data_IF_136390731851
#
_entry.id   IF_136390731851
#
_cell.length_a   1.000
_cell.length_b   1.000
_cell.length_c   1.000
_cell.angle_alpha   90.00
_cell.angle_beta   90.00
_cell.angle_gamma   90.00
#
_symmetry.space_group_name_H-M   'P 1'
#
loop_
_entity.id
_entity.type
_entity.pdbx_description
1 polymer ?
#
# COMPACT_ATOMS: atom_id res chain seq x y z
N UNK A 1 30.39 18.02 61.81
CA UNK A 1 30.60 19.59 61.24
C UNK A 1 29.60 19.79 60.18
N UNK A 2 27.95 19.92 60.26
CA UNK A 2 27.20 20.72 58.97
C UNK A 2 27.85 22.21 58.17
N UNK A 3 28.00 22.33 57.43
CA UNK A 3 28.95 23.20 56.42
C UNK A 3 27.54 23.50 55.44
N UNK A 4 26.89 24.72 55.87
CA UNK A 4 25.85 25.19 55.47
C UNK A 4 25.92 26.43 54.86
N UNK A 5 25.70 26.31 53.13
CA UNK A 5 26.03 27.51 52.31
C UNK A 5 25.28 28.51 52.31
N UNK A 6 25.94 30.04 52.11
CA UNK A 6 25.04 31.13 52.82
C UNK A 6 25.02 32.11 51.07
N UNK A 7 23.65 31.62 50.40
CA UNK A 7 23.60 32.43 49.21
C UNK A 7 23.65 34.24 50.00
N UNK A 8 24.33 35.03 49.62
CA UNK A 8 24.33 36.17 50.78
C UNK A 8 23.73 37.45 49.12
N UNK A 9 22.58 37.63 48.74
CA UNK A 9 22.29 38.59 47.76
C UNK A 9 22.01 39.81 48.29
N UNK A 10 23.01 41.11 48.02
CA UNK A 10 22.82 42.12 48.74
C UNK A 10 22.32 43.18 47.73
N UNK A 11 20.65 43.52 48.08
CA UNK A 11 20.15 44.67 46.78
C UNK A 11 20.88 45.88 47.56
N UNK A 12 20.75 47.03 46.45
CA UNK A 12 21.42 48.28 46.91
C UNK A 12 20.39 49.32 47.92
N UNK A 13 19.32 48.87 48.44
CA UNK A 13 18.60 49.57 49.31
C UNK A 13 18.85 49.06 50.65
N UNK A 14 19.27 50.09 51.58
CA UNK A 14 18.99 49.68 53.10
C UNK A 14 17.82 49.33 53.41
N UNK A 15 17.03 47.94 53.68
CA UNK A 15 16.50 47.85 55.34
C UNK A 15 16.60 46.59 55.35
N UNK A 16 16.57 45.61 54.35
CA UNK A 16 16.32 44.14 54.93
C UNK A 16 17.16 43.05 54.12
N UNK A 17 18.58 42.64 54.48
CA UNK A 17 19.16 41.68 54.27
C UNK A 17 18.45 40.40 54.53
N UNK A 18 17.79 39.82 53.31
CA UNK A 18 17.12 38.37 53.87
C UNK A 18 18.12 37.39 53.43
N UNK A 19 18.69 36.59 54.62
CA UNK A 19 20.00 35.15 54.33
C UNK A 19 18.62 34.42 54.20
N UNK A 20 18.73 33.53 53.77
CA UNK A 20 18.44 32.58 52.98
C UNK A 20 19.37 31.01 53.46
N UNK A 21 19.24 30.57 54.62
CA UNK A 21 20.40 29.47 55.14
C UNK A 21 19.62 28.79 54.30
N UNK A 22 20.20 28.35 53.12
CA UNK A 22 19.60 26.71 52.60
C UNK A 22 20.54 25.68 53.17
N UNK A 23 19.64 24.86 53.87
CA UNK A 23 20.25 23.59 54.37
C UNK A 23 20.86 22.59 53.34
N UNK A 24 21.81 21.73 53.58
CA UNK A 24 22.07 21.10 52.65
C UNK A 24 21.62 19.62 52.33
N UNK A 25 20.35 19.40 53.65
CA UNK A 25 19.01 18.55 52.70
C UNK A 25 17.97 19.26 52.20
N UNK A 26 18.33 20.21 52.64
CA UNK A 26 17.02 21.00 51.54
C UNK A 26 16.76 21.29 50.38
N UNK A 27 19.12 21.54 49.81
CA UNK A 27 19.49 21.89 48.40
C UNK A 27 19.00 20.14 47.86
N UNK A 28 19.65 18.91 48.69
CA UNK A 28 19.16 17.93 48.03
C UNK A 28 17.56 17.09 47.53
N UNK A 29 16.79 17.51 48.22
CA UNK A 29 15.39 17.53 48.29
C UNK A 29 14.92 18.17 46.88
N UNK A 30 15.48 19.59 46.71
CA UNK A 30 15.11 20.25 45.50
C UNK A 30 15.37 19.86 44.12
N UNK A 31 17.14 19.32 44.44
CA UNK A 31 17.50 18.29 43.39
C UNK A 31 17.07 16.94 42.74
N UNK A 32 16.65 16.70 43.86
CA UNK A 32 16.02 15.00 43.94
C UNK A 32 14.17 15.29 43.38
N UNK A 33 13.84 16.58 43.41
CA UNK A 33 12.45 16.59 43.07
C UNK A 33 12.40 17.79 41.67
N UNK A 34 13.22 18.27 41.20
CA UNK A 34 13.94 18.55 40.04
C UNK A 34 14.28 17.61 39.11
N UNK A 35 14.64 16.17 39.63
CA UNK A 35 15.12 15.50 38.75
C UNK A 35 13.92 14.43 38.39
N UNK A 36 12.72 13.97 39.35
CA UNK A 36 11.65 13.28 38.96
C UNK A 36 11.01 13.87 38.18
N UNK A 37 10.70 15.22 38.75
CA UNK A 37 9.74 16.62 37.53
C UNK A 37 10.64 16.04 36.12
N UNK A 38 11.28 16.38 35.90
CA UNK A 38 12.18 16.56 34.59
C UNK A 38 12.06 14.59 33.81
N UNK A 39 12.04 13.83 34.90
CA UNK A 39 11.90 12.51 34.26
C UNK A 39 10.23 12.02 33.84
N UNK A 40 9.65 13.14 34.79
CA UNK A 40 8.13 12.53 34.39
C UNK A 40 7.64 13.42 33.24
N UNK A 41 8.56 14.60 32.81
CA UNK A 41 8.31 15.41 32.12
C UNK A 41 8.95 15.06 30.33
N UNK A 42 9.80 13.78 30.70
CA UNK A 42 10.28 13.30 29.53
C UNK A 42 9.49 12.30 28.88
N UNK A 43 9.33 11.59 30.10
CA UNK A 43 8.29 10.27 30.07
C UNK A 43 7.02 10.79 29.05
N UNK A 44 6.54 12.11 29.57
CA UNK A 44 5.37 12.45 28.76
C UNK A 44 5.42 12.71 27.71
N UNK A 45 6.86 13.40 27.08
CA UNK A 45 7.15 14.09 25.80
C UNK A 45 7.10 13.02 24.90
N UNK A 46 8.57 11.87 25.28
CA UNK A 46 8.33 10.87 24.23
C UNK A 46 6.55 10.04 24.21
N UNK A 47 6.25 9.88 25.42
CA UNK A 47 4.59 8.95 25.38
C UNK A 47 3.71 10.02 24.29
N UNK A 48 3.77 11.01 23.89
CA UNK A 48 3.14 11.99 23.65
C UNK A 48 3.99 12.18 21.87
N UNK A 49 4.63 11.70 21.58
CA UNK A 49 5.57 11.82 19.89
C UNK A 49 5.37 10.78 19.13
N UNK A 50 5.24 9.63 20.37
CA UNK A 50 5.50 8.29 20.13
C UNK A 50 3.74 7.87 19.39
N UNK A 51 2.59 8.48 20.20
CA UNK A 51 1.45 8.33 19.57
C UNK A 51 0.77 9.13 18.76
N UNK A 52 1.27 10.27 18.29
CA UNK A 52 1.41 11.37 17.15
C UNK A 52 2.06 10.17 15.96
N UNK A 53 3.12 9.64 15.60
CA UNK A 53 3.72 8.95 15.04
C UNK A 53 3.17 7.65 14.52
N UNK A 54 2.16 6.75 14.95
CA UNK A 54 1.66 6.05 15.24
C UNK A 54 0.32 5.89 14.51
N UNK A 55 -0.82 7.11 15.16
CA UNK A 55 -2.18 7.47 14.45
C UNK A 55 -1.89 7.98 13.05
N UNK A 56 -0.74 9.03 12.47
CA UNK A 56 -0.52 9.30 11.31
C UNK A 56 -0.24 8.39 10.36
N UNK A 57 0.96 7.16 10.74
CA UNK A 57 1.12 6.72 10.01
C UNK A 57 -0.29 5.54 9.35
N UNK A 58 -0.76 5.12 10.97
CA UNK A 58 -1.96 4.16 9.97
C UNK A 58 -2.95 5.26 9.55
N UNK A 59 -3.29 5.94 9.35
CA UNK A 59 -3.79 6.79 8.90
C UNK A 59 -3.11 6.88 7.61
N UNK A 60 -2.28 6.90 6.97
CA UNK A 60 -1.73 6.98 6.09
C UNK A 60 -1.77 5.46 5.25
N UNK A 61 -1.31 4.45 5.60
CA UNK A 61 -1.43 3.22 5.45
C UNK A 61 -3.00 2.92 4.66
N UNK A 62 -3.98 3.21 5.91
CA UNK A 62 -5.29 3.17 5.59
C UNK A 62 -5.40 3.45 4.43
N UNK A 63 -4.93 5.43 4.22
CA UNK A 63 -5.61 5.89 2.88
C UNK A 63 -5.13 5.29 1.56
N UNK A 64 -3.52 5.14 1.87
CA UNK A 64 -2.56 3.94 0.45
C UNK A 64 -3.45 2.76 0.08
N UNK A 65 -4.02 2.13 1.09
CA UNK A 65 -4.69 0.66 1.04
C UNK A 65 -5.98 1.00 0.31
N UNK A 66 -6.80 2.05 0.65
CA UNK A 66 -8.00 2.26 -0.07
C UNK A 66 -7.93 2.58 -1.33
N UNK A 67 -6.73 3.68 -1.23
CA UNK A 67 -6.03 4.10 -3.27
C UNK A 67 -5.74 2.68 -4.01
N UNK A 68 -5.36 2.00 -3.53
CA UNK A 68 -4.57 0.82 -4.67
C UNK A 68 -5.68 0.30 -4.99
N UNK A 69 -7.15 -0.28 -3.45
CA UNK A 69 -7.78 -0.89 -4.02
C UNK A 69 -8.86 -0.55 -5.14
N UNK A 70 -8.87 1.20 -5.47
CA UNK A 70 -9.13 1.43 -6.25
C UNK A 70 -9.02 1.40 -7.76
N UNK A 71 -7.87 1.82 -7.38
CA UNK A 71 -6.62 1.51 -8.53
C UNK A 71 -7.28 0.30 -9.43
N UNK A 72 -6.95 -0.98 -8.28
CA UNK A 72 -7.02 -1.93 -8.95
C UNK A 72 -9.02 -2.37 -9.63
N UNK A 73 -9.58 -2.21 -8.79
CA UNK A 73 -11.07 -1.47 -9.36
C UNK A 73 -11.14 -0.98 -11.14
N UNK A 74 -10.13 -0.17 -11.25
CA UNK A 74 -10.12 0.73 -12.19
C UNK A 74 -9.46 -0.55 -13.50
N UNK A 75 -8.74 -0.81 -13.36
CA UNK A 75 -8.17 -1.88 -13.68
C UNK A 75 -8.79 -3.21 -14.52
N UNK A 76 -9.56 -3.74 -13.38
CA UNK A 76 -10.53 -4.36 -14.25
C UNK A 76 -11.71 -4.35 -15.01
N UNK A 77 -12.42 -2.90 -14.76
CA UNK A 77 -12.52 -2.16 -15.63
C UNK A 77 -12.40 -1.98 -17.12
N UNK A 78 -11.10 -1.58 -17.21
CA UNK A 78 -10.05 -1.42 -18.67
C UNK A 78 -10.03 -2.46 -18.76
N UNK A 79 -9.91 -3.74 -18.44
CA UNK A 79 -9.73 -5.53 -18.55
C UNK A 79 -11.21 -5.98 -19.40
N UNK A 80 -12.09 -5.00 -18.64
CA UNK A 80 -13.54 -5.98 -19.26
C UNK A 80 -13.30 -4.83 -20.56
N UNK A 81 -13.12 -3.83 -20.71
CA UNK A 81 -13.49 -2.89 -22.64
C UNK A 81 -12.36 -3.78 -23.01
N UNK A 82 -11.27 -3.68 -22.69
CA UNK A 82 -10.35 -4.74 -23.62
C UNK A 82 -10.85 -5.85 -24.21
N UNK A 83 -11.90 -6.30 -23.21
CA UNK A 83 -12.07 -8.16 -23.43
C UNK A 83 -13.18 -7.69 -24.73
N UNK A 84 -14.09 -6.57 -24.29
CA UNK A 84 -14.83 -6.06 -25.81
C UNK A 84 -14.61 -6.22 -26.62
N UNK A 85 -13.57 -5.38 -27.02
CA UNK A 85 -12.60 -4.75 -28.28
C UNK A 85 -12.15 -6.20 -29.04
N UNK A 86 -11.80 -7.12 -28.54
CA UNK A 86 -11.31 -8.59 -28.59
C UNK A 86 -12.21 -9.48 -29.09
N UNK A 87 -13.63 -9.16 -28.31
CA UNK A 87 -14.46 -10.22 -29.07
C UNK A 87 -15.18 -9.73 -30.24
N UNK A 88 -15.04 -8.14 -30.24
CA UNK A 88 -15.27 -7.35 -31.82
C UNK A 88 -14.34 -7.88 -32.81
N UNK A 89 -13.09 -7.81 -32.27
CA UNK A 89 -11.84 -7.67 -33.40
C UNK A 89 -12.53 -9.49 -33.76
N UNK A 90 -12.63 -10.73 -32.78
CA UNK A 90 -12.81 -11.86 -32.89
C UNK A 90 -14.03 -12.24 -34.22
N UNK A 91 -15.26 -11.44 -34.11
CA UNK A 91 -16.24 -11.39 -34.71
C UNK A 91 -15.80 -11.01 -36.05
N UNK A 92 -15.22 -9.83 -36.41
CA UNK A 92 -14.52 -9.48 -37.79
C UNK A 92 -13.65 -10.99 -38.59
N UNK A 93 -12.81 -11.23 -37.57
CA UNK A 93 -11.85 -12.38 -38.00
C UNK A 93 -12.83 -13.83 -39.00
N UNK A 94 -13.95 -14.05 -38.00
CA UNK A 94 -14.85 -14.77 -38.24
C UNK A 94 -15.29 -14.40 -39.72
N UNK A 95 -16.17 -13.06 -39.90
CA UNK A 95 -16.15 -12.81 -41.36
C UNK A 95 -15.79 -12.71 -41.93
N UNK A 96 -14.10 -12.17 -41.99
CA UNK A 96 -13.14 -12.31 -42.95
C UNK A 96 -12.72 -13.56 -43.34
N UNK A 97 -12.51 -14.69 -42.86
CA UNK A 97 -12.33 -16.09 -43.24
C UNK A 97 -13.60 -16.20 -44.03
N UNK A 98 -14.30 -16.21 -43.63
CA UNK A 98 -15.59 -16.51 -44.56
C UNK A 98 -15.49 -16.14 -45.61
N UNK A 99 -15.14 -14.82 -46.52
CA UNK A 99 -14.96 -14.50 -47.19
C UNK A 99 -13.73 -15.03 -48.36
N UNK A 100 -12.56 -15.72 -47.23
CA UNK A 100 -11.14 -16.20 -47.78
C UNK A 100 -12.18 -18.08 -48.06
N UNK A 101 -13.13 -18.36 -47.58
CA UNK A 101 -13.14 -19.64 -47.57
C UNK A 101 -12.38 -20.69 -46.58
N UNK A 102 -11.82 -20.11 -45.67
CA UNK A 102 -10.56 -20.46 -44.55
C UNK A 102 -11.95 -21.34 -43.58
N UNK A 103 -11.95 -22.67 -43.46
CA UNK A 103 -12.28 -23.17 -41.98
C UNK A 103 -12.29 -22.71 -41.23
N UNK A 104 -13.44 -22.77 -40.24
CA UNK A 104 -13.11 -22.01 -38.85
C UNK A 104 -12.54 -23.18 -38.00
N UNK A 105 -11.79 -22.58 -37.08
CA UNK A 105 -10.97 -23.11 -36.14
C UNK A 105 -11.69 -24.10 -35.61
N UNK A 106 -11.25 -25.56 -35.35
CA UNK A 106 -12.05 -26.27 -34.28
C UNK A 106 -12.41 -26.04 -33.18
N UNK A 107 -13.68 -26.38 -32.87
CA UNK A 107 -14.11 -25.79 -31.24
C UNK A 107 -12.68 -26.31 -30.01
N UNK A 108 -12.29 -27.71 -30.07
CA UNK A 108 -10.93 -27.78 -29.37
C UNK A 108 -10.12 -26.32 -29.39
N UNK A 109 -9.50 -25.99 -30.45
CA UNK A 109 -8.76 -24.67 -30.51
C UNK A 109 -9.46 -23.29 -30.14
N UNK A 110 -10.77 -23.75 -30.03
CA UNK A 110 -11.06 -22.54 -29.25
C UNK A 110 -11.57 -22.42 -27.85
N UNK A 111 -12.02 -23.89 -27.32
CA UNK A 111 -11.84 -24.03 -26.05
C UNK A 111 -10.07 -24.59 -25.52
N UNK A 112 -9.37 -24.15 -26.20
CA UNK A 112 -7.74 -23.84 -25.38
C UNK A 112 -7.44 -22.53 -24.80
N UNK A 113 -8.36 -21.78 -24.54
CA UNK A 113 -8.30 -20.53 -23.98
C UNK A 113 -9.04 -20.26 -22.60
N UNK A 114 -9.51 -21.29 -22.13
CA UNK A 114 -11.07 -21.37 -20.74
C UNK A 114 -9.78 -22.72 -19.51
N UNK A 115 -9.00 -22.83 -19.73
CA UNK A 115 -8.13 -23.78 -18.78
C UNK A 115 -7.65 -22.61 -18.00
N UNK A 116 -8.26 -22.32 -16.37
CA UNK A 116 -7.41 -22.00 -15.82
C UNK A 116 -6.23 -22.60 -14.98
N UNK A 117 -5.51 -21.63 -15.00
CA UNK A 117 -3.99 -21.72 -14.82
C UNK A 117 -3.90 -22.53 -13.43
N UNK A 118 -2.74 -24.22 -13.89
CA UNK A 118 -2.62 -24.61 -12.69
C UNK A 118 -1.42 -24.04 -11.94
N UNK A 119 -1.09 -22.63 -12.07
CA UNK A 119 -0.08 -22.30 -11.06
C UNK A 119 -0.35 -22.11 -10.08
N UNK A 120 0.62 -22.51 -9.15
CA UNK A 120 0.73 -22.72 -7.46
C UNK A 120 0.56 -21.28 -7.30
N UNK A 121 -0.63 -21.45 -6.09
CA UNK A 121 -0.72 -19.97 -5.43
C UNK A 121 0.23 -19.46 -5.11
N UNK A 122 -0.20 -17.53 -5.78
CA UNK A 122 0.98 -17.14 -5.80
C UNK A 122 1.64 -16.42 -4.36
N UNK A 123 2.83 -16.06 -4.47
CA UNK A 123 3.03 -15.45 -3.09
C UNK A 123 2.61 -14.60 -1.88
N UNK A 124 1.68 -13.33 -2.88
CA UNK A 124 0.86 -12.54 -2.36
C UNK A 124 0.02 -13.04 -1.70
N UNK A 125 -0.32 -14.04 -1.52
CA UNK A 125 -1.55 -14.76 -1.75
C UNK A 125 -2.23 -14.75 0.00
N UNK A 126 -0.66 -15.22 0.55
CA UNK A 126 -0.94 -15.04 2.05
C UNK A 126 -0.80 -13.99 3.14
N UNK A 127 -0.34 -12.63 2.12
CA UNK A 127 0.21 -11.74 2.81
C UNK A 127 -0.92 -10.22 2.03
N UNK A 128 -2.27 -11.04 1.67
CA UNK A 128 -3.72 -9.95 1.45
C UNK A 128 -4.69 -10.85 1.95
N UNK A 129 -5.96 -10.07 2.09
CA UNK A 129 -6.99 -9.93 2.87
C UNK A 129 -7.34 -11.30 1.49
N UNK A 130 -8.50 -12.26 2.16
CA UNK A 130 -9.19 -12.99 1.40
C UNK A 130 -9.94 -12.28 -0.01
N UNK A 131 -10.41 -11.04 0.50
CA UNK A 131 -11.30 -10.51 -0.70
C UNK A 131 -10.62 -9.83 -1.52
N UNK A 132 -9.39 -9.27 -1.55
CA UNK A 132 -8.00 -8.64 -2.17
C UNK A 132 -7.72 -9.92 -3.06
N UNK A 133 -7.15 -11.11 -2.26
CA UNK A 133 -6.43 -11.77 -2.70
C UNK A 133 -7.63 -12.80 -4.39
N UNK A 134 -8.76 -13.10 -3.73
CA UNK A 134 -9.78 -13.09 -5.15
C UNK A 134 -9.84 -12.39 -5.95
N UNK A 135 -10.39 -10.84 -5.70
CA UNK A 135 -10.10 -10.24 -6.70
C UNK A 135 -8.61 -10.02 -7.44
N UNK A 136 -7.65 -10.39 -7.15
CA UNK A 136 -6.47 -10.10 -7.73
C UNK A 136 -6.51 -11.68 -8.91
N UNK A 137 -6.66 -12.67 -8.21
CA UNK A 137 -6.69 -13.64 -8.97
C UNK A 137 -7.47 -13.97 -9.87
N UNK A 138 -8.84 -13.63 -9.90
CA UNK A 138 -9.69 -12.92 -10.92
C UNK A 138 -9.21 -12.36 -12.12
N UNK A 139 -8.32 -10.76 -11.33
CA UNK A 139 -7.92 -10.34 -12.84
C UNK A 139 -6.88 -10.86 -13.40
N UNK A 140 -5.98 -11.27 -12.72
CA UNK A 140 -5.11 -12.09 -13.48
C UNK A 140 -5.14 -13.25 -14.18
N UNK A 141 -6.04 -14.18 -14.03
CA UNK A 141 -6.98 -15.50 -14.54
C UNK A 141 -7.27 -14.34 -16.24
N UNK A 142 -8.40 -13.43 -15.58
CA UNK A 142 -9.35 -12.45 -17.00
C UNK A 142 -7.47 -11.81 -17.97
N UNK A 143 -6.89 -11.55 -17.35
CA UNK A 143 -5.62 -10.81 -18.29
C UNK A 143 -5.43 -11.99 -19.25
N UNK A 144 -5.12 -13.09 -18.89
CA UNK A 144 -3.64 -14.42 -18.94
C UNK A 144 -4.97 -15.08 -20.30
N UNK A 145 -6.44 -15.03 -19.94
CA UNK A 145 -7.03 -15.30 -21.18
C UNK A 145 -7.27 -14.02 -22.51
N UNK A 146 -7.36 -12.74 -21.67
CA UNK A 146 -7.43 -11.95 -22.93
C UNK A 146 -6.06 -11.85 -23.30
N UNK A 147 -4.70 -12.31 -23.00
CA UNK A 147 -3.40 -12.14 -23.70
C UNK A 147 -3.76 -13.78 -24.60
N UNK A 148 -4.15 -14.78 -24.37
CA UNK A 148 -4.03 -15.84 -25.57
C UNK A 148 -5.05 -15.40 -26.83
N UNK A 149 -6.26 -14.86 -26.08
CA UNK A 149 -7.56 -14.70 -27.27
C UNK A 149 -6.86 -13.90 -27.98
N UNK A 150 -6.16 -12.47 -27.90
CA UNK A 150 -5.36 -11.70 -28.57
C UNK A 150 -4.48 -12.57 -29.40
N UNK A 151 -3.21 -13.65 -29.62
CA UNK A 151 -2.44 -13.94 -29.68
C UNK A 151 -2.87 -15.12 -30.70
N UNK A 152 -4.44 -15.52 -30.30
CA UNK A 152 -5.23 -16.10 -31.06
C UNK A 152 -5.17 -15.88 -32.46
N UNK A 153 -5.73 -14.48 -32.42
CA UNK A 153 -6.76 -13.31 -33.37
C UNK A 153 -5.16 -13.12 -34.37
N UNK A 154 -3.92 -12.78 -33.85
CA UNK A 154 -3.15 -12.46 -34.36
C UNK A 154 -2.77 -13.28 -35.29
N UNK A 155 -2.83 -14.77 -35.10
CA UNK A 155 -1.95 -16.06 -36.17
C UNK A 155 -3.60 -16.19 -37.00
N UNK A 156 -4.37 -15.66 -36.74
CA UNK A 156 -5.59 -15.98 -37.23
C UNK A 156 -5.31 -14.96 -38.94
N UNK A 157 -5.11 -14.04 -38.08
CA UNK A 157 -4.68 -12.80 -39.63
C UNK A 157 -4.23 -13.01 -40.27
N UNK A 158 -2.99 -13.32 -40.02
CA UNK A 158 -1.51 -14.12 -40.59
C UNK A 158 -2.05 -15.17 -41.75
N UNK A 159 -2.91 -15.45 -40.98
CA UNK A 159 -3.59 -17.21 -41.73
C UNK A 159 -4.22 -16.20 -42.98
N UNK A 160 -5.09 -15.55 -42.94
CA UNK A 160 -6.16 -14.52 -43.73
C UNK A 160 -5.12 -14.32 -45.05
N UNK A 161 -3.98 -12.99 -44.10
CA UNK A 161 -3.53 -12.41 -45.12
C UNK A 161 -2.56 -13.58 -46.36
N UNK A 162 -2.24 -14.33 -45.59
CA UNK A 162 -1.24 -15.56 -46.48
C UNK A 162 -2.32 -16.29 -47.23
N UNK A 163 -3.38 -16.21 -47.10
CA UNK A 163 -4.40 -16.93 -48.26
C UNK A 163 -4.70 -16.11 -49.12
N UNK A 164 -4.84 -14.36 -49.27
CA UNK A 164 -5.01 -13.12 -49.59
C UNK A 164 -4.08 -12.94 -50.83
N UNK A 165 -2.66 -13.80 -50.28
CA UNK A 165 -1.62 -13.10 -51.57
C UNK A 165 -1.16 -14.54 -52.32
N UNK A 166 -1.86 -15.60 -52.18
CA UNK A 166 -1.58 -16.78 -53.27
C UNK A 166 -2.91 -16.50 -54.37
#
# INVERSE_FOLDING_TARGET
MKKHLTLMVIPHNESHVKEFHLSRPVLWGLLSCLSIFIATFLFFAVGYSVSQDKETTLHSLKTENTEMRHQFTLIQERLDNFRHQIEELTDQDRMMRAWVDLSEPGDEIRQMGVGGGDEADPEWQANVSREVGQTFSETYTSFDQLRREAQFLEASFDSIVSKLKQ
#
